data_IF_223124558402
#
_entry.id   IF_223124558402
#
_cell.length_a   1.000
_cell.length_b   1.000
_cell.length_c   1.000
_cell.angle_alpha   90.00
_cell.angle_beta   90.00
_cell.angle_gamma   90.00
#
_symmetry.space_group_name_H-M   'P 1'
#
loop_
_entity.id
_entity.type
_entity.pdbx_description
1 polymer ?
#
# COMPACT_ATOMS: atom_id res chain seq x y z
N UNK A 1 -20.66 -17.19 3.22
CA UNK A 1 -19.68 -15.65 3.56
C UNK A 1 -20.82 -15.17 4.48
N UNK A 2 -20.36 -14.76 6.28
CA UNK A 2 -20.83 -13.89 7.25
C UNK A 2 -20.72 -12.90 6.73
N UNK A 3 -20.84 -11.48 5.76
CA UNK A 3 -20.45 -10.35 6.11
C UNK A 3 -20.54 -9.60 7.11
N UNK A 4 -21.42 -9.93 7.89
CA UNK A 4 -21.09 -8.98 9.75
C UNK A 4 -19.96 -9.09 9.98
N UNK A 5 -19.44 -10.57 10.07
CA UNK A 5 -18.11 -10.57 10.63
C UNK A 5 -16.62 -10.12 9.80
N UNK A 6 -16.87 -9.95 8.61
CA UNK A 6 -15.92 -8.70 7.57
C UNK A 6 -16.07 -7.66 7.96
N UNK A 7 -16.73 -7.23 7.65
CA UNK A 7 -17.15 -5.61 7.61
C UNK A 7 -17.11 -5.13 9.40
N UNK A 8 -16.29 -3.63 9.12
CA UNK A 8 -16.44 -2.78 10.15
C UNK A 8 -18.11 -2.56 11.06
N UNK A 9 -18.03 -2.56 12.03
CA UNK A 9 -19.07 -1.94 12.42
C UNK A 9 -19.54 -0.78 12.51
N UNK A 10 -18.59 0.27 12.21
CA UNK A 10 -18.71 1.67 11.67
C UNK A 10 -19.05 1.71 9.73
N UNK A 11 -19.23 0.10 9.16
CA UNK A 11 -18.89 0.85 8.03
C UNK A 11 -20.15 0.75 7.28
N UNK A 12 -20.34 0.54 6.02
CA UNK A 12 -21.56 0.58 4.97
C UNK A 12 -22.60 -0.64 5.44
N UNK A 13 -23.93 0.08 4.87
CA UNK A 13 -24.88 -1.37 5.37
C UNK A 13 -24.22 -2.61 4.03
N UNK A 14 -24.45 -3.60 4.51
CA UNK A 14 -24.50 -5.07 4.28
C UNK A 14 -24.95 -4.81 2.55
N UNK A 15 -26.12 -4.86 2.16
CA UNK A 15 -27.13 -4.22 0.96
C UNK A 15 -25.97 -3.33 0.39
N UNK A 16 -25.49 -1.86 0.92
CA UNK A 16 -24.70 -1.35 -0.22
C UNK A 16 -23.54 -2.18 -0.55
N UNK A 17 -22.57 -2.61 0.47
CA UNK A 17 -21.78 -3.41 -0.03
C UNK A 17 -21.81 -4.72 -1.08
N UNK A 18 -22.77 -5.34 -1.34
CA UNK A 18 -23.18 -6.34 -1.97
C UNK A 18 -23.60 -5.63 -3.49
N UNK A 19 -23.69 -4.73 -3.48
CA UNK A 19 -24.01 -3.89 -4.84
C UNK A 19 -22.60 -3.79 -5.62
N UNK A 20 -21.90 -3.25 -4.72
CA UNK A 20 -20.26 -2.78 -4.98
C UNK A 20 -19.32 -3.94 -5.15
N UNK A 21 -19.31 -4.99 -4.58
CA UNK A 21 -19.13 -6.66 -4.80
C UNK A 21 -19.63 -7.05 -6.43
N UNK A 22 -20.58 -7.30 -6.28
CA UNK A 22 -20.95 -7.59 -7.42
C UNK A 22 -20.86 -6.48 -8.76
N UNK A 23 -20.56 -5.58 -8.47
CA UNK A 23 -20.44 -4.48 -9.68
C UNK A 23 -19.09 -4.72 -10.07
N UNK A 24 -18.05 -5.08 -9.30
CA UNK A 24 -16.60 -5.21 -9.36
C UNK A 24 -15.98 -6.06 -9.07
N UNK A 25 -16.53 -6.92 -8.78
CA UNK A 25 -16.15 -8.93 -8.15
C UNK A 25 -15.24 -9.43 -9.79
N UNK A 26 -15.43 -9.02 -10.93
CA UNK A 26 -14.15 -9.18 -12.07
C UNK A 26 -13.17 -7.91 -12.88
N UNK A 27 -13.49 -6.95 -11.60
CA UNK A 27 -12.70 -5.82 -12.44
C UNK A 27 -11.05 -5.93 -11.05
N UNK A 28 -10.02 -5.40 -11.61
CA UNK A 28 -8.89 -5.02 -11.03
C UNK A 28 -9.45 -3.42 -10.26
N UNK A 29 -9.18 -3.94 -8.89
CA UNK A 29 -9.11 -2.03 -8.52
C UNK A 29 -8.00 -1.59 -8.18
N UNK A 30 -7.62 -0.42 -8.32
CA UNK A 30 -6.15 -0.10 -8.22
C UNK A 30 -6.73 0.65 -7.41
N UNK A 31 -5.52 0.71 -6.10
CA UNK A 31 -5.59 1.65 -4.88
C UNK A 31 -4.29 2.51 -4.33
N UNK A 32 -4.36 3.30 -4.87
CA UNK A 32 -3.15 4.65 -4.78
C UNK A 32 -2.96 4.91 -2.83
N UNK A 33 -1.92 5.01 -2.28
CA UNK A 33 -2.10 4.72 -0.98
C UNK A 33 -0.02 5.91 -1.40
N UNK A 34 -0.42 6.89 -1.03
CA UNK A 34 0.57 7.94 -1.19
C UNK A 34 0.21 9.16 0.03
N UNK A 35 1.32 10.16 -0.13
CA UNK A 35 1.20 11.23 0.61
C UNK A 35 1.81 10.74 1.93
N UNK A 36 1.47 11.42 3.21
CA UNK A 36 1.92 11.87 4.46
C UNK A 36 1.50 11.04 5.60
N UNK A 37 0.32 9.89 4.33
CA UNK A 37 -0.63 8.95 5.42
C UNK A 37 0.33 7.57 6.34
N UNK A 38 1.77 7.73 5.99
CA UNK A 38 2.72 6.44 6.65
C UNK A 38 3.42 7.12 7.50
N UNK A 39 3.21 8.40 8.04
CA UNK A 39 3.23 8.82 9.48
C UNK A 39 2.93 8.12 10.96
N UNK A 40 1.72 7.81 10.75
CA UNK A 40 0.88 7.20 11.83
C UNK A 40 0.79 5.68 11.72
N UNK A 41 0.60 5.03 12.67
CA UNK A 41 1.25 3.56 12.38
C UNK A 41 -0.52 2.99 12.94
N UNK A 42 -1.44 3.87 13.19
CA UNK A 42 -2.81 3.62 13.48
C UNK A 42 -3.24 3.60 12.13
N UNK A 43 -3.14 4.55 11.48
CA UNK A 43 -4.01 4.96 9.86
C UNK A 43 -3.03 3.63 8.76
N UNK A 44 -1.83 3.42 8.79
CA UNK A 44 -1.61 2.03 8.48
C UNK A 44 -2.04 0.79 8.71
N UNK A 45 -2.31 0.51 10.20
CA UNK A 45 -2.93 -0.68 10.50
C UNK A 45 -4.26 -0.60 9.91
N UNK A 46 -4.71 0.52 10.12
CA UNK A 46 -6.35 0.65 9.46
C UNK A 46 -6.32 0.01 7.94
N UNK A 47 -5.63 0.91 7.16
CA UNK A 47 -5.26 0.52 5.63
C UNK A 47 -5.39 -0.97 5.76
N UNK A 48 -4.06 -1.70 6.38
CA UNK A 48 -3.67 -3.19 6.42
C UNK A 48 -5.07 -4.07 6.32
N UNK A 49 -6.02 -3.66 7.62
CA UNK A 49 -7.94 -4.26 7.78
C UNK A 49 -8.56 -3.69 6.63
N UNK A 50 -8.30 -2.63 5.95
CA UNK A 50 -9.12 -2.43 4.76
C UNK A 50 -8.87 -2.91 4.24
N UNK A 51 -7.80 -3.21 3.32
CA UNK A 51 -7.62 -3.88 2.32
C UNK A 51 -7.62 -5.28 2.53
N UNK A 52 -7.54 -5.91 3.70
CA UNK A 52 -8.06 -7.31 4.09
C UNK A 52 -9.38 -7.71 4.13
N UNK A 53 -10.26 -6.77 4.28
CA UNK A 53 -11.47 -6.78 4.33
C UNK A 53 -11.94 -6.79 2.41
N UNK A 54 -12.18 -6.08 1.80
CA UNK A 54 -11.72 -5.95 0.00
C UNK A 54 -11.50 -7.29 -0.48
N UNK A 55 -10.35 -8.11 0.22
CA UNK A 55 -10.03 -9.08 -0.01
C UNK A 55 -10.43 -10.35 0.13
N UNK A 56 -11.49 -10.46 1.74
CA UNK A 56 -12.28 -11.04 1.73
C UNK A 56 -13.73 -11.71 1.17
N UNK A 57 -14.32 -10.28 0.64
CA UNK A 57 -15.27 -9.91 -0.08
C UNK A 57 -14.59 -10.13 -1.93
N UNK A 58 -13.78 -11.01 -1.74
CA UNK A 58 -13.67 -11.27 -3.28
C UNK A 58 -13.02 -10.52 -4.22
N UNK A 59 -12.73 -9.20 -3.86
CA UNK A 59 -12.28 -7.87 -5.13
C UNK A 59 -10.65 -7.80 -4.99
N UNK A 60 -10.14 -8.20 -6.40
CA UNK A 60 -8.97 -8.31 -7.04
C UNK A 60 -8.54 -6.79 -6.45
N UNK A 61 -7.41 -6.49 -5.81
CA UNK A 61 -7.03 -5.22 -5.14
C UNK A 61 -5.58 -5.00 -5.87
N UNK A 62 -4.72 -4.19 -6.60
CA UNK A 62 -3.41 -3.69 -6.09
C UNK A 62 -3.06 -2.39 -6.04
N UNK A 63 -2.38 -2.61 -4.97
CA UNK A 63 -1.73 -1.38 -4.10
C UNK A 63 -0.79 -0.87 -5.18
N UNK A 64 -1.00 0.65 -4.91
CA UNK A 64 0.53 1.58 -5.80
C UNK A 64 0.72 2.41 -4.87
N UNK A 65 2.07 2.18 -4.13
CA UNK A 65 2.17 3.11 -3.01
C UNK A 65 3.32 4.04 -3.36
N UNK A 66 3.78 5.14 -2.10
CA UNK A 66 4.28 5.77 -2.72
C UNK A 66 5.62 5.20 -1.52
N UNK A 67 6.52 6.54 -1.00
CA UNK A 67 7.19 6.15 0.29
C UNK A 67 8.27 7.68 0.51
N UNK A 68 7.67 8.81 0.39
CA UNK A 68 8.56 10.34 0.12
C UNK A 68 8.62 10.28 1.38
N UNK A 69 8.11 10.25 2.51
CA UNK A 69 8.43 10.78 4.04
C UNK A 69 9.41 9.57 4.55
N UNK A 70 9.76 8.54 4.00
CA UNK A 70 10.49 7.05 4.29
C UNK A 70 11.77 7.55 3.45
N UNK A 71 11.63 8.24 2.53
CA UNK A 71 12.87 8.26 1.50
C UNK A 71 13.62 9.33 2.21
N UNK A 72 12.82 10.41 2.71
CA UNK A 72 13.34 11.85 3.41
C UNK A 72 14.09 11.64 4.42
N UNK A 73 13.31 10.46 5.36
CA UNK A 73 14.08 10.33 6.73
C UNK A 73 15.23 8.95 6.49
N UNK A 74 15.23 8.37 5.10
CA UNK A 74 16.44 7.78 5.10
C UNK A 74 18.07 8.39 4.49
N UNK A 75 17.54 8.79 3.67
CA UNK A 75 19.09 10.49 3.46
C UNK A 75 18.70 11.05 4.51
N UNK A 76 18.15 11.71 5.22
CA UNK A 76 18.77 12.62 6.33
C UNK A 76 19.40 11.75 7.19
N UNK A 77 19.07 10.25 7.67
CA UNK A 77 20.19 9.83 8.41
C UNK A 77 21.76 9.59 7.28
N UNK A 78 21.56 9.51 6.37
CA UNK A 78 22.95 9.21 5.77
C UNK A 78 23.33 10.82 5.40
N UNK A 79 22.92 11.88 6.11
CA UNK A 79 23.43 13.45 5.53
C UNK A 79 23.26 13.63 4.07
N UNK A 80 22.51 13.18 3.33
CA UNK A 80 22.54 13.33 1.82
C UNK A 80 20.96 14.33 2.23
N UNK A 81 21.58 15.72 1.66
CA UNK A 81 19.76 16.46 1.18
C UNK A 81 19.62 16.26 0.03
N UNK A 82 18.15 15.91 -0.17
CA UNK A 82 17.24 15.76 -0.90
C UNK A 82 16.55 17.58 -1.68
N UNK A 83 16.76 17.26 -3.10
CA UNK A 83 16.46 18.65 -3.67
C UNK A 83 15.09 18.25 -4.37
N UNK A 84 14.23 19.36 -4.52
CA UNK A 84 13.17 19.62 -5.59
C UNK A 84 13.04 20.67 -6.89
N UNK A 85 12.70 20.09 -7.94
CA UNK A 85 12.60 20.97 -8.91
C UNK A 85 11.33 20.89 -9.38
N UNK A 86 10.22 21.78 -9.52
CA UNK A 86 9.10 21.67 -9.94
C UNK A 86 8.23 20.52 -9.45
N UNK A 87 8.69 20.03 -8.13
CA UNK A 87 7.78 19.00 -7.41
C UNK A 87 8.18 17.89 -7.68
N UNK A 88 9.21 17.19 -8.70
CA UNK A 88 10.20 16.49 -8.72
C UNK A 88 11.78 16.00 -7.54
N UNK A 89 11.57 14.81 -7.25
CA UNK A 89 13.16 15.09 -6.60
C UNK A 89 14.19 14.91 -7.59
N UNK A 90 15.62 15.51 -7.29
CA UNK A 90 15.92 15.63 -8.23
C UNK A 90 17.07 14.03 -7.59
N UNK A 91 17.34 13.28 -8.46
CA UNK A 91 17.65 12.04 -7.72
C UNK A 91 19.18 10.97 -8.78
N UNK A 92 19.76 11.28 -8.20
CA UNK A 92 21.71 10.91 -8.59
C UNK A 92 21.68 9.37 -8.26
N UNK A 93 22.99 8.83 -8.31
CA UNK A 93 23.00 7.27 -8.33
C UNK A 93 22.85 7.51 -6.66
N UNK A 94 23.29 7.91 -6.11
CA UNK A 94 23.20 7.29 -4.50
C UNK A 94 21.79 7.79 -3.83
N UNK A 95 21.29 8.93 -4.51
CA UNK A 95 19.90 9.39 -3.92
C UNK A 95 18.87 8.04 -5.00
N UNK A 96 19.18 7.40 -5.72
CA UNK A 96 18.21 6.31 -6.31
C UNK A 96 17.99 4.69 -6.04
N UNK A 97 19.58 4.45 -5.25
CA UNK A 97 19.61 3.59 -4.41
C UNK A 97 19.19 3.61 -2.96
N UNK A 98 18.86 4.75 -2.71
CA UNK A 98 18.34 4.61 -1.48
C UNK A 98 16.79 4.55 -1.60
N UNK A 99 16.29 5.46 -2.34
CA UNK A 99 15.38 5.43 -3.19
C UNK A 99 14.40 4.00 -3.29
N UNK A 100 14.96 3.19 -3.90
CA UNK A 100 14.91 1.73 -4.63
C UNK A 100 14.32 1.07 -3.52
N UNK A 101 15.91 1.03 -2.32
CA UNK A 101 15.59 -0.01 -1.56
C UNK A 101 14.32 0.55 -0.54
N UNK A 102 14.41 1.56 0.28
CA UNK A 102 13.26 2.19 0.85
C UNK A 102 11.32 1.80 0.27
N UNK A 103 11.34 2.03 -1.26
CA UNK A 103 10.37 1.29 -1.75
C UNK A 103 9.49 -0.82 -1.92
N UNK A 104 11.54 -1.04 -1.69
CA UNK A 104 11.26 -2.60 -1.48
C UNK A 104 10.61 -2.48 0.08
N UNK A 105 11.64 -2.48 0.66
CA UNK A 105 11.32 -2.20 2.29
C UNK A 105 10.17 -1.94 2.33
N UNK A 106 9.36 -0.76 1.79
CA UNK A 106 8.15 -0.67 1.84
C UNK A 106 6.53 -1.05 1.55
N UNK A 107 7.12 -1.70 0.35
CA UNK A 107 6.26 -2.74 -0.35
C UNK A 107 6.32 -4.12 0.54
N UNK A 108 7.32 -4.61 1.12
CA UNK A 108 7.42 -6.00 1.73
C UNK A 108 6.87 -5.86 3.18
N UNK A 109 7.11 -5.04 3.82
CA UNK A 109 6.13 -4.64 4.74
C UNK A 109 4.83 -4.44 5.06
N UNK A 110 3.63 -3.53 3.99
CA UNK A 110 2.69 -3.66 3.54
C UNK A 110 2.17 -5.08 3.08
N UNK A 111 3.07 -6.21 2.46
CA UNK A 111 2.92 -7.22 2.13
C UNK A 111 2.61 -8.33 3.49
N UNK A 112 4.01 -8.16 4.20
CA UNK A 112 3.96 -8.68 5.55
C UNK A 112 3.23 -9.01 6.26
N UNK A 113 2.45 -7.04 6.52
CA UNK A 113 1.50 -6.75 7.45
C UNK A 113 -0.06 -8.10 6.91
N UNK A 114 -0.05 -7.56 5.85
CA UNK A 114 -1.63 -8.10 5.50
C UNK A 114 -1.29 -9.91 5.77
N UNK A 115 0.19 -10.37 5.23
CA UNK A 115 0.12 -11.88 5.51
C UNK A 115 0.05 -12.26 7.13
N UNK A 116 0.48 -11.37 7.88
CA UNK A 116 0.12 -11.58 9.51
C UNK A 116 -1.03 -11.65 9.55
N UNK A 117 -2.43 -11.08 9.31
CA UNK A 117 -3.85 -10.86 9.31
C UNK A 117 -4.54 -11.97 8.32
N UNK A 118 -3.88 -12.90 7.81
CA UNK A 118 -3.99 -13.97 7.17
C UNK A 118 -5.04 -13.71 5.60
N UNK A 119 -4.17 -12.33 5.06
CA UNK A 119 -4.65 -12.12 3.77
C UNK A 119 -3.41 -12.95 2.81
N UNK A 120 -3.96 -13.10 1.27
CA UNK A 120 -2.78 -13.11 0.65
C UNK A 120 -2.71 -12.18 -0.05
N UNK A 121 -1.05 -11.98 0.04
CA UNK A 121 -1.02 -10.69 -0.67
C UNK A 121 0.58 -11.19 -1.33
N UNK A 122 0.95 -10.56 -2.21
CA UNK A 122 2.34 -10.48 -3.21
C UNK A 122 3.06 -9.57 -3.09
N UNK A 123 4.03 -9.36 -3.49
CA UNK A 123 4.84 -7.69 -3.73
C UNK A 123 5.21 -7.89 -5.10
N UNK A 124 4.84 -6.63 -6.33
CA UNK A 124 5.25 -6.49 -7.28
C UNK A 124 6.30 -5.17 -7.73
N UNK A 125 8.08 -5.69 -7.88
CA UNK A 125 8.39 -4.62 -8.30
C UNK A 125 9.57 -5.01 -9.28
N UNK A 126 10.48 -4.28 -9.73
CA UNK A 126 11.21 -4.25 -10.93
C UNK A 126 12.34 -5.43 -10.41
N UNK A 127 12.56 -5.59 -9.37
CA UNK A 127 13.69 -6.83 -9.07
C UNK A 127 13.15 -8.15 -8.77
N UNK A 128 12.07 -8.70 -8.83
CA UNK A 128 11.39 -8.94 -8.08
C UNK A 128 10.66 -10.48 -9.34
N UNK A 129 11.08 -11.24 -9.78
CA UNK A 129 10.43 -12.26 -11.03
C UNK A 129 10.52 -11.59 -12.03
N UNK A 130 11.17 -10.80 -12.08
CA UNK A 130 10.62 -10.34 -14.39
C UNK A 130 9.64 -10.17 -14.07
N UNK A 131 8.42 -9.50 -13.22
CA UNK A 131 6.73 -8.72 -13.66
C UNK A 131 6.49 -7.96 -14.27
N UNK A 132 7.45 -7.05 -13.80
CA UNK A 132 7.54 -5.23 -14.16
C UNK A 132 9.08 -5.31 -14.72
#
# INVERSE_FOLDING_TARGET
MDLKKILPTDGPPVEEVLKYVEKYKNEIIVIKYGGNVFIDRKIFDNFIKDLSVLSKLGLQVVVVHGGGPRIKRELSKQNIESKFIRGLRVTDEKIINVVETVLIDFNEDIVNSLKEIGSKAASLHTKKDNVI
#
